data_IF_007462415592
#
_entry.id   IF_007462415592
#
_cell.length_a   1.000
_cell.length_b   1.000
_cell.length_c   1.000
_cell.angle_alpha   90.00
_cell.angle_beta   90.00
_cell.angle_gamma   90.00
#
_symmetry.space_group_name_H-M   'P 1'
#
loop_
_entity.id
_entity.type
_entity.pdbx_description
1 polymer ?
#
# COMPACT_ATOMS: atom_id res chain seq x y z
N UNK A 1 -8.33 -22.30 1.33
CA UNK A 1 -8.94 -22.81 -0.74
C UNK A 1 -8.02 -20.87 -1.18
N UNK A 2 -7.65 -20.97 -1.87
CA UNK A 2 -7.34 -19.70 -2.69
C UNK A 2 -8.29 -19.39 -3.87
N UNK A 3 -8.40 -18.38 -3.95
CA UNK A 3 -8.97 -17.64 -5.04
C UNK A 3 -8.63 -17.88 -6.19
N UNK A 4 -7.51 -18.91 -6.38
CA UNK A 4 -7.05 -19.57 -7.58
C UNK A 4 -7.52 -20.47 -7.43
N UNK A 5 -7.22 -21.59 -6.46
CA UNK A 5 -7.62 -23.10 -6.82
C UNK A 5 -9.06 -23.08 -6.60
N UNK A 6 -9.80 -21.93 -6.27
CA UNK A 6 -11.48 -22.09 -6.49
C UNK A 6 -12.03 -21.94 -8.16
N UNK A 7 -10.93 -21.32 -8.77
CA UNK A 7 -11.31 -20.55 -10.19
C UNK A 7 -10.95 -21.94 -10.94
N UNK A 8 -10.13 -22.60 -10.70
CA UNK A 8 -9.54 -24.04 -11.46
C UNK A 8 -10.52 -24.92 -11.59
N UNK A 9 -11.10 -25.03 -10.11
CA UNK A 9 -11.67 -26.65 -9.81
C UNK A 9 -13.04 -26.20 -9.80
N UNK A 10 -14.02 -24.86 -10.21
CA UNK A 10 -15.26 -24.60 -9.76
C UNK A 10 -15.78 -24.24 -11.27
N UNK A 11 -15.07 -23.74 -12.01
CA UNK A 11 -15.12 -23.12 -13.75
C UNK A 11 -15.99 -22.19 -13.38
N UNK A 12 -16.05 -21.57 -12.25
CA UNK A 12 -16.58 -20.41 -11.92
C UNK A 12 -15.90 -19.09 -11.54
N UNK A 13 -16.32 -17.73 -12.63
CA UNK A 13 -15.53 -16.44 -12.00
C UNK A 13 -16.07 -16.26 -10.84
N UNK A 14 -15.04 -15.57 -10.14
CA UNK A 14 -15.96 -15.04 -8.54
C UNK A 14 -16.76 -13.41 -8.79
N UNK A 15 -17.09 -13.35 -10.18
CA UNK A 15 -17.92 -12.18 -10.65
C UNK A 15 -19.36 -12.76 -10.90
N UNK A 16 -19.46 -13.92 -11.63
CA UNK A 16 -20.23 -14.90 -11.59
C UNK A 16 -20.92 -14.94 -9.91
N UNK A 17 -20.18 -15.78 -9.44
CA UNK A 17 -20.16 -15.74 -7.38
C UNK A 17 -20.93 -14.44 -6.59
N UNK A 18 -20.60 -13.47 -7.83
CA UNK A 18 -21.48 -12.14 -7.46
C UNK A 18 -20.14 -10.94 -6.37
N UNK A 19 -19.58 -11.87 -6.45
CA UNK A 19 -18.54 -10.93 -6.03
C UNK A 19 -17.84 -9.57 -6.27
N UNK A 20 -17.76 -8.02 -6.42
CA UNK A 20 -18.22 -7.06 -6.73
C UNK A 20 -16.44 -6.69 -6.35
N UNK A 21 -15.87 -6.48 -5.20
CA UNK A 21 -15.28 -5.88 -4.63
C UNK A 21 -13.95 -6.59 -3.94
N UNK A 22 -13.02 -6.64 -3.80
CA UNK A 22 -12.22 -7.60 -2.85
C UNK A 22 -10.97 -6.26 -2.24
N UNK A 23 -10.76 -6.48 -1.29
CA UNK A 23 -10.21 -5.49 -0.51
C UNK A 23 -8.95 -6.54 0.68
N UNK A 24 -8.07 -6.16 0.38
CA UNK A 24 -6.72 -6.66 0.47
C UNK A 24 -5.44 -5.10 1.60
N UNK A 25 -5.20 -6.02 2.36
CA UNK A 25 -4.08 -5.40 3.05
C UNK A 25 -3.09 -5.65 3.71
N UNK A 26 -2.21 -5.65 4.37
CA UNK A 26 -1.21 -6.49 5.59
C UNK A 26 -0.13 -7.25 4.79
N UNK A 27 -0.12 -7.02 3.45
CA UNK A 27 1.52 -8.17 2.69
C UNK A 27 1.70 -7.29 1.33
N UNK A 28 2.85 -7.22 1.41
CA UNK A 28 3.90 -6.41 0.08
C UNK A 28 3.11 -7.06 -1.45
N UNK A 29 2.63 -6.29 -2.28
CA UNK A 29 2.18 -6.45 -3.20
C UNK A 29 3.00 -5.89 -4.41
N UNK A 30 3.63 -6.73 -5.54
CA UNK A 30 4.28 -6.69 -6.62
C UNK A 30 3.52 -6.50 -7.41
N UNK A 31 4.21 -5.74 -8.48
CA UNK A 31 3.61 -4.97 -9.42
C UNK A 31 3.04 -5.98 -10.60
N UNK A 32 3.73 -7.38 -10.68
CA UNK A 32 3.22 -8.12 -11.80
C UNK A 32 2.56 -9.06 -10.76
N UNK A 33 2.26 -9.45 -9.41
CA UNK A 33 1.39 -9.95 -9.00
C UNK A 33 0.15 -8.98 -8.98
N UNK A 34 -0.16 -8.10 -8.68
CA UNK A 34 -1.16 -6.91 -8.76
C UNK A 34 -1.80 -7.12 -10.28
N UNK A 35 -1.00 -6.70 -11.64
CA UNK A 35 -1.62 -7.20 -12.46
C UNK A 35 -1.85 -8.13 -13.11
N UNK A 36 -1.72 -9.77 -12.39
CA UNK A 36 -2.38 -11.15 -12.60
C UNK A 36 -3.62 -11.20 -11.81
N UNK A 37 -3.28 -10.60 -10.75
CA UNK A 37 -4.75 -10.51 -10.22
C UNK A 37 -5.68 -9.55 -10.20
N UNK A 38 -5.38 -8.63 -11.08
CA UNK A 38 -6.73 -7.54 -11.86
C UNK A 38 -6.76 -8.12 -12.77
N UNK A 39 -6.51 -8.27 -13.53
CA UNK A 39 -6.32 -8.71 -15.04
C UNK A 39 -7.29 -10.14 -15.48
N UNK A 40 -6.32 -11.54 -14.52
CA UNK A 40 -6.50 -12.49 -14.84
C UNK A 40 -7.64 -13.17 -13.78
N UNK A 41 -7.54 -13.33 -12.65
CA UNK A 41 -8.27 -13.68 -11.33
C UNK A 41 -9.72 -12.75 -11.05
N UNK A 42 -9.27 -11.28 -11.33
CA UNK A 42 -10.64 -10.35 -11.42
C UNK A 42 -11.04 -10.09 -12.81
N UNK A 43 -10.78 -10.22 -13.88
CA UNK A 43 -11.21 -10.16 -15.05
C UNK A 43 -11.44 -8.73 -15.37
N UNK A 44 -11.00 -8.07 -14.80
CA UNK A 44 -10.94 -6.47 -14.77
C UNK A 44 -12.59 -5.86 -14.40
N UNK A 45 -13.25 -7.25 -14.08
CA UNK A 45 -14.73 -6.84 -13.20
C UNK A 45 -15.11 -6.48 -12.01
N UNK A 46 -14.06 -7.27 -11.30
CA UNK A 46 -13.90 -6.62 -9.97
C UNK A 46 -13.15 -5.95 -9.07
N UNK A 47 -13.80 -4.99 -8.31
CA UNK A 47 -13.18 -3.68 -8.11
C UNK A 47 -11.93 -4.22 -7.45
N UNK A 48 -10.39 -3.99 -7.48
CA UNK A 48 -9.32 -4.37 -6.33
C UNK A 48 -8.75 -3.19 -5.89
N UNK A 49 -9.10 -3.13 -4.37
CA UNK A 49 -8.89 -2.25 -3.07
C UNK A 49 -7.47 -2.25 -2.60
N UNK A 50 -6.30 -2.25 -2.73
CA UNK A 50 -5.64 -2.19 -1.78
C UNK A 50 -5.30 -1.39 -0.81
N UNK A 51 -4.72 -1.53 0.74
CA UNK A 51 -4.81 -0.67 1.79
C UNK A 51 -3.47 -0.86 2.56
N UNK A 52 -3.22 0.07 3.12
CA UNK A 52 -1.60 0.50 3.55
C UNK A 52 -2.39 1.19 4.68
N UNK A 53 -1.80 1.00 5.94
CA UNK A 53 -2.13 1.54 7.55
C UNK A 53 -1.82 0.24 8.61
N UNK A 54 -1.80 1.80 9.43
CA UNK A 54 -1.97 1.07 10.68
C UNK A 54 -3.26 1.76 11.93
N UNK A 55 -2.99 1.34 13.22
CA UNK A 55 -4.19 1.49 14.10
C UNK A 55 -3.64 3.13 14.19
N UNK A 56 -2.27 3.87 14.37
CA UNK A 56 -2.32 5.25 14.48
C UNK A 56 -2.60 6.29 13.09
N UNK A 57 -2.59 5.95 12.18
CA UNK A 57 -2.78 6.39 10.45
C UNK A 57 -4.15 6.41 9.90
N UNK A 58 -4.55 5.08 10.48
CA UNK A 58 -5.76 4.61 9.60
C UNK A 58 -5.59 4.62 8.78
N UNK A 59 -6.34 3.97 7.68
CA UNK A 59 -6.13 3.48 6.26
C UNK A 59 -5.98 4.48 5.24
N UNK A 60 -4.52 4.14 4.40
CA UNK A 60 -4.05 5.36 3.43
C UNK A 60 -4.72 4.63 2.07
N UNK A 61 -5.65 5.75 1.43
CA UNK A 61 -6.17 5.66 -0.17
C UNK A 61 -5.08 5.25 -0.69
N UNK A 62 -5.58 4.13 -1.94
CA UNK A 62 -4.63 4.04 -2.91
C UNK A 62 -5.30 4.90 -4.06
N UNK A 63 -4.11 5.40 -5.14
CA UNK A 63 -4.78 5.66 -6.16
C UNK A 63 -5.22 4.37 -7.17
N UNK A 64 -6.51 4.99 -8.12
CA UNK A 64 -7.05 4.06 -8.98
C UNK A 64 -5.50 3.15 -9.73
N UNK A 65 -5.76 1.77 -9.93
CA UNK A 65 -4.68 1.13 -10.42
C UNK A 65 -5.11 1.34 -11.75
N UNK A 66 -3.91 1.31 -13.26
CA UNK A 66 -3.53 1.21 -14.60
C UNK A 66 -2.77 0.75 -14.92
N UNK A 67 -2.75 0.54 -15.94
CA UNK A 67 -1.58 -0.05 -17.04
C UNK A 67 -1.00 0.92 -17.17
N UNK A 68 -0.74 1.74 -17.35
CA UNK A 68 0.37 3.18 -17.30
C UNK A 68 1.31 3.44 -16.29
N UNK A 69 0.42 2.77 -14.96
CA UNK A 69 1.52 2.80 -13.77
C UNK A 69 2.37 1.39 -13.49
N UNK A 70 1.75 0.43 -14.76
CA UNK A 70 2.48 -0.47 -14.57
C UNK A 70 1.89 -1.07 -13.12
N UNK A 71 0.97 -1.27 -12.73
CA UNK A 71 0.50 -1.55 -11.52
C UNK A 71 1.40 -1.51 -10.33
N UNK A 72 1.87 -0.81 -10.61
CA UNK A 72 2.50 -0.34 -8.97
C UNK A 72 1.37 0.89 -7.90
N UNK A 73 1.20 0.10 -7.04
CA UNK A 73 0.68 0.68 -6.13
C UNK A 73 0.99 2.12 -5.06
N UNK A 74 0.09 3.45 -5.50
CA UNK A 74 -0.02 3.97 -4.52
C UNK A 74 -0.31 4.71 -3.36
N UNK A 75 -0.22 4.96 -2.62
CA UNK A 75 -1.21 5.45 -1.33
C UNK A 75 -0.78 6.64 -1.08
N UNK A 76 -1.66 7.12 -0.18
CA UNK A 76 -1.82 8.64 0.22
C UNK A 76 -2.84 8.42 1.55
N UNK A 77 -1.99 9.48 2.51
CA UNK A 77 -2.20 8.88 3.89
C UNK A 77 -3.53 10.02 3.93
N UNK A 78 -4.25 9.38 5.12
CA UNK A 78 -5.86 10.42 5.08
C UNK A 78 -5.49 11.75 5.71
N UNK A 79 -5.23 12.39 4.60
CA UNK A 79 -4.67 13.99 4.50
C UNK A 79 -6.00 14.89 5.18
N UNK A 80 -5.87 16.05 6.47
CA UNK A 80 -4.60 16.37 6.85
C UNK A 80 -4.38 15.46 7.96
N UNK A 81 -5.03 14.67 8.48
CA UNK A 81 -5.09 13.53 9.42
C UNK A 81 -3.58 12.98 9.72
N UNK A 82 -3.16 12.82 9.13
CA UNK A 82 -1.73 11.83 9.07
C UNK A 82 -1.33 12.17 7.85
N UNK A 83 0.05 12.43 8.30
CA UNK A 83 1.07 12.73 7.11
C UNK A 83 2.36 11.55 6.72
N UNK A 84 2.65 10.60 5.60
CA UNK A 84 3.61 10.27 4.91
C UNK A 84 4.67 10.81 4.87
N UNK A 85 5.83 10.79 5.25
CA UNK A 85 7.48 11.10 4.52
C UNK A 85 7.80 10.10 4.76
N UNK A 86 9.17 10.18 3.31
CA UNK A 86 10.06 9.14 2.65
C UNK A 86 11.18 9.50 3.17
N UNK A 87 11.86 8.99 4.25
CA UNK A 87 12.96 9.78 4.43
C UNK A 87 14.56 8.68 4.60
N UNK A 88 15.50 9.79 4.84
CA UNK A 88 16.98 8.75 4.18
C UNK A 88 17.16 8.16 5.54
N UNK A 89 17.66 6.60 5.12
CA UNK A 89 17.49 5.96 6.38
C UNK A 89 18.60 6.24 7.57
N UNK A 90 20.01 6.73 7.07
CA UNK A 90 21.06 7.25 7.57
C UNK A 90 20.47 9.22 8.30
N UNK A 91 19.35 9.54 7.87
CA UNK A 91 19.24 11.05 7.82
C UNK A 91 18.04 11.42 7.92
N UNK A 92 17.38 10.80 9.13
CA UNK A 92 16.15 11.15 9.06
C UNK A 92 15.00 12.24 9.07
N UNK A 93 16.07 13.38 9.29
CA UNK A 93 15.72 14.76 9.02
C UNK A 93 15.75 15.68 7.32
N UNK A 94 16.50 14.40 6.90
CA UNK A 94 15.99 14.75 5.18
C UNK A 94 15.14 13.67 4.27
N UNK A 95 14.68 13.97 3.06
CA UNK A 95 13.79 13.63 2.51
C UNK A 95 14.76 12.59 1.01
N UNK A 96 14.07 11.96 0.79
CA UNK A 96 14.92 10.89 -0.19
C UNK A 96 14.19 11.52 -1.67
N UNK A 97 14.85 11.47 -2.87
CA UNK A 97 14.22 12.50 -4.08
C UNK A 97 12.97 11.41 -3.98
N UNK A 98 11.67 12.45 -5.16
CA UNK A 98 10.78 11.73 -6.07
C UNK A 98 11.61 9.94 -6.76
N UNK A 99 10.60 8.93 -6.44
CA UNK A 99 11.02 8.04 -7.28
C UNK A 99 12.11 7.19 -6.58
N UNK A 100 12.79 7.48 -5.24
CA UNK A 100 13.81 6.89 -4.24
C UNK A 100 12.94 6.36 -3.72
N UNK A 101 13.85 4.99 -2.83
CA UNK A 101 13.00 4.33 -1.67
C UNK A 101 14.33 4.94 -0.58
N UNK A 102 13.41 5.32 0.63
CA UNK A 102 13.63 5.48 1.82
C UNK A 102 12.60 4.57 2.65
N UNK A 103 12.92 5.36 4.40
CA UNK A 103 12.17 4.36 5.27
C UNK A 103 10.95 5.98 5.65
N UNK A 104 9.58 4.92 5.92
CA UNK A 104 8.49 5.41 5.89
C UNK A 104 8.79 6.39 7.62
N UNK A 105 8.45 7.80 7.54
CA UNK A 105 7.95 8.41 8.64
C UNK A 105 6.11 8.85 8.79
N UNK A 106 5.77 8.72 9.94
CA UNK A 106 4.41 8.72 10.48
C UNK A 106 4.69 9.91 10.74
N UNK A 107 3.71 11.08 10.81
CA UNK A 107 3.11 11.65 11.36
C UNK A 107 1.17 11.55 11.93
N UNK A 108 1.23 11.69 13.10
CA UNK A 108 -0.68 11.72 13.33
C UNK A 108 -0.63 12.53 14.35
N UNK A 109 -1.51 13.51 14.22
CA UNK A 109 -2.00 14.56 15.14
C UNK A 109 -3.39 15.22 15.57
N UNK A 110 -4.26 13.90 16.10
CA UNK A 110 -5.52 13.56 16.92
C UNK A 110 -5.41 13.64 17.88
N UNK A 111 -6.71 13.80 18.45
CA UNK A 111 -6.73 14.16 19.85
C UNK A 111 -7.11 12.83 20.21
N UNK A 112 -6.57 11.26 20.06
CA UNK A 112 -6.64 10.01 20.36
C UNK A 112 -5.07 9.93 20.05
N UNK A 113 -4.49 10.49 19.31
CA UNK A 113 -2.94 10.36 19.08
C UNK A 113 -2.09 11.17 18.64
N UNK A 114 -0.97 11.83 19.44
CA UNK A 114 -0.31 12.35 19.30
C UNK A 114 1.01 11.63 18.74
N UNK A 115 1.01 11.57 17.44
CA UNK A 115 2.64 10.96 16.98
C UNK A 115 3.07 11.40 16.14
N UNK A 116 3.68 12.51 16.52
CA UNK A 116 5.21 12.97 15.25
C UNK A 116 6.42 12.37 15.31
N UNK A 117 6.42 12.34 13.58
CA UNK A 117 7.68 11.96 13.24
C UNK A 117 8.22 10.33 13.92
N UNK A 118 6.73 9.45 13.89
CA UNK A 118 7.49 8.11 14.33
C UNK A 118 8.04 7.57 13.37
N UNK A 119 8.79 6.67 13.33
CA UNK A 119 9.53 5.91 11.75
C UNK A 119 9.14 4.69 11.73
N UNK A 120 8.35 4.33 11.06
CA UNK A 120 7.67 2.50 10.57
C UNK A 120 9.09 1.82 10.28
N UNK A 121 8.35 0.58 10.57
CA UNK A 121 9.13 -0.35 9.93
C UNK A 121 9.50 -0.72 8.49
N UNK A 122 8.57 0.40 7.85
CA UNK A 122 8.78 -0.11 6.29
C UNK A 122 9.48 0.81 5.59
N UNK A 123 9.96 0.28 4.09
CA UNK A 123 10.32 1.24 3.50
C UNK A 123 9.60 1.64 2.37
N UNK A 124 9.80 2.58 1.31
CA UNK A 124 8.86 2.73 0.46
C UNK A 124 9.55 3.82 -0.55
N UNK A 125 9.03 3.96 -1.79
CA UNK A 125 9.53 5.34 -2.64
C UNK A 125 8.36 5.67 -2.14
N UNK A 126 9.35 7.70 -2.29
CA UNK A 126 8.36 8.53 -2.23
C UNK A 126 7.79 8.99 -3.43
N UNK A 127 6.53 9.38 -3.63
CA UNK A 127 5.82 9.49 -4.58
C UNK A 127 5.40 11.57 -4.03
N UNK A 128 5.58 11.84 -5.60
CA UNK A 128 4.86 12.55 -5.50
C UNK A 128 3.21 13.11 -5.59
N UNK A 129 2.92 14.32 -4.65
CA UNK A 129 1.25 15.04 -4.53
C UNK A 129 0.48 14.35 -5.73
N UNK A 130 -0.52 14.01 -5.40
CA UNK A 130 -1.50 14.60 -6.52
C UNK A 130 -3.09 14.88 -6.16
N UNK A 131 -3.74 15.86 -6.97
CA UNK A 131 -4.91 16.31 -7.04
C UNK A 131 -6.14 14.85 -6.28
N UNK A 132 -6.72 14.88 -5.28
CA UNK A 132 -7.20 15.99 -4.02
C UNK A 132 -6.18 16.09 -3.40
N UNK A 133 -4.66 14.92 -3.23
CA UNK A 133 -3.85 14.86 -1.78
C UNK A 133 -2.84 16.40 -2.36
N UNK A 134 -2.94 16.82 -1.38
CA UNK A 134 -2.05 17.53 -1.23
C UNK A 134 -0.18 17.64 -0.53
N UNK A 135 -0.03 16.52 -0.27
CA UNK A 135 1.57 16.00 0.64
C UNK A 135 1.57 14.60 -0.39
N UNK A 136 2.88 13.80 -0.28
CA UNK A 136 3.43 13.15 -0.52
C UNK A 136 2.93 11.91 -0.42
N UNK A 137 2.99 11.17 -1.23
CA UNK A 137 2.04 9.55 -1.75
C UNK A 137 3.85 8.72 -1.01
N UNK A 138 3.27 7.33 -1.08
CA UNK A 138 4.04 6.61 -0.68
C UNK A 138 3.60 5.28 -1.84
N UNK A 139 4.78 4.86 -2.46
CA UNK A 139 4.69 3.74 -3.72
C UNK A 139 5.51 1.83 -2.68
N UNK A 140 5.15 1.10 -3.76
CA UNK A 140 5.66 0.25 -3.42
C UNK A 140 6.59 0.05 -1.76
N UNK A 141 5.59 -0.28 -1.05
CA UNK A 141 5.56 -0.62 0.30
C UNK A 141 6.19 -1.91 0.76
N UNK A 142 7.27 -2.02 1.58
CA UNK A 142 7.82 -3.50 1.72
C UNK A 142 8.61 -3.21 3.10
N UNK A 143 8.71 -4.40 4.06
CA UNK A 143 9.67 -4.38 5.26
C UNK A 143 10.65 -3.54 4.52
N UNK A 144 11.82 -2.62 5.63
CA UNK A 144 12.71 -2.01 5.69
C UNK A 144 13.95 -3.47 6.20
N UNK A 145 14.40 -3.38 5.06
CA UNK A 145 15.72 -4.68 4.40
C UNK A 145 16.53 -4.82 5.33
N UNK A 146 16.58 -3.74 6.86
CA UNK A 146 17.71 -4.04 8.08
C UNK A 146 16.82 -4.74 8.95
N UNK A 147 15.66 -4.66 9.07
CA UNK A 147 14.74 -5.53 9.95
C UNK A 147 13.87 -6.43 9.25
N UNK A 148 14.72 -7.35 8.06
CA UNK A 148 13.52 -8.42 7.27
C UNK A 148 13.94 -9.89 8.43
N UNK A 149 15.04 -9.70 8.94
CA UNK A 149 15.38 -11.09 9.66
C UNK A 149 14.64 -10.72 11.11
N UNK A 150 13.87 -9.83 11.84
CA UNK A 150 13.03 -9.80 12.98
C UNK A 150 11.75 -9.72 12.79
N UNK A 151 11.56 -9.81 11.27
CA UNK A 151 9.62 -9.94 10.88
C UNK A 151 9.54 -11.10 10.42
N UNK A 152 8.55 -11.45 11.30
CA UNK A 152 7.80 -12.80 10.58
C UNK A 152 6.46 -11.89 9.75
N UNK A 153 6.34 -12.32 8.41
CA UNK A 153 5.09 -12.03 7.43
C UNK A 153 4.51 -12.36 8.54
N UNK A 154 3.25 -11.81 9.34
CA UNK A 154 2.25 -12.68 9.36
C UNK A 154 0.65 -12.09 9.07
N UNK A 155 0.14 -12.69 8.73
CA UNK A 155 -1.58 -12.55 8.77
C UNK A 155 -2.23 -12.65 9.75
N UNK A 156 -2.62 -11.05 10.76
CA UNK A 156 -3.46 -11.32 11.53
C UNK A 156 -4.71 -11.70 11.43
#
# INVERSE_FOLDING_TARGET
ESIAERYENEGSSLYEAGIRGVFCGGTTMDPQYTRFLCEELLENKIGFVPTYGNTLMGLAKHKPLTAEDKYSITYYAPQPRAVLRVVKPNATDELVNYDEFGRVELTTLTREFFMPRFLERDETIRRAPRPPYAWDGVGDVRPFGAMEKTIVEGVY
#
